data_IF_940675037529
#
_entry.id   IF_940675037529
#
_cell.length_a   1.000
_cell.length_b   1.000
_cell.length_c   1.000
_cell.angle_alpha   90.00
_cell.angle_beta   90.00
_cell.angle_gamma   90.00
#
_symmetry.space_group_name_H-M   'P 1'
#
loop_
_entity.id
_entity.type
_entity.pdbx_description
1 polymer ?
#
# COMPACT_ATOMS: atom_id res chain seq x y z
N UNK A 1 14.67 -9.38 28.35
CA UNK A 1 13.94 -8.64 27.54
C UNK A 1 12.85 -8.96 26.39
N UNK A 2 13.15 -10.08 25.61
CA UNK A 2 11.83 -10.73 24.92
C UNK A 2 11.07 -11.27 25.81
N UNK A 3 11.14 -12.39 26.46
CA UNK A 3 9.93 -12.57 27.66
C UNK A 3 9.47 -11.39 27.86
N UNK A 4 10.02 -10.51 28.55
CA UNK A 4 9.62 -9.49 29.41
C UNK A 4 8.57 -8.65 28.45
N UNK A 5 8.57 -8.29 26.73
CA UNK A 5 7.99 -7.56 26.14
C UNK A 5 6.70 -8.54 26.11
N UNK A 6 6.77 -9.87 25.77
CA UNK A 6 6.19 -11.12 25.53
C UNK A 6 4.78 -11.17 27.09
N UNK A 7 5.06 -10.97 27.81
CA UNK A 7 4.21 -11.24 29.04
C UNK A 7 3.19 -9.91 28.79
N UNK A 8 3.86 -8.84 28.36
CA UNK A 8 3.05 -7.70 28.83
C UNK A 8 2.38 -7.70 26.89
N UNK A 9 2.92 -8.14 25.93
CA UNK A 9 1.70 -7.81 24.52
C UNK A 9 0.60 -9.30 24.61
N UNK A 10 1.09 -10.35 25.93
CA UNK A 10 -0.15 -11.08 26.25
C UNK A 10 -0.79 -10.18 26.96
N UNK A 11 -0.81 -10.17 28.26
CA UNK A 11 -1.61 -8.74 28.83
C UNK A 11 -2.42 -7.92 28.12
N UNK A 12 -1.81 -7.20 27.32
CA UNK A 12 -2.35 -6.25 26.39
C UNK A 12 -3.18 -7.01 24.97
N UNK A 13 -3.34 -8.05 24.62
CA UNK A 13 -3.83 -8.51 23.74
C UNK A 13 -4.82 -9.65 24.11
N UNK A 14 -4.73 -9.81 25.00
CA UNK A 14 -5.70 -11.45 25.78
C UNK A 14 -5.38 -12.25 25.09
N UNK A 15 -4.34 -13.09 24.49
CA UNK A 15 -3.95 -13.81 24.00
C UNK A 15 -2.95 -14.57 24.42
N UNK A 16 -2.73 -15.67 24.44
CA UNK A 16 -1.13 -16.28 25.15
C UNK A 16 -0.52 -16.64 24.09
N UNK A 17 0.92 -16.53 23.83
CA UNK A 17 1.50 -17.14 22.85
C UNK A 17 2.23 -18.78 22.61
N UNK A 18 2.44 -19.20 21.88
CA UNK A 18 2.26 -20.58 21.75
C UNK A 18 3.46 -20.89 22.26
N UNK A 19 4.03 -22.25 22.82
CA UNK A 19 5.29 -22.82 23.81
C UNK A 19 6.41 -22.16 22.88
N UNK A 20 5.95 -22.78 21.39
CA UNK A 20 6.66 -22.46 20.06
C UNK A 20 6.94 -20.64 19.91
N UNK A 21 8.07 -20.51 20.37
CA UNK A 21 9.01 -18.94 19.89
C UNK A 21 10.33 -18.61 20.00
N UNK A 22 10.50 -18.75 18.78
CA UNK A 22 12.27 -18.84 18.31
C UNK A 22 12.80 -17.39 17.96
N UNK A 23 13.89 -17.36 18.73
CA UNK A 23 14.20 -15.79 18.29
C UNK A 23 15.87 -16.38 17.67
N UNK A 24 16.10 -15.49 16.23
CA UNK A 24 17.15 -15.21 15.38
C UNK A 24 17.69 -13.70 15.33
N UNK A 25 18.92 -13.57 15.47
CA UNK A 25 19.92 -12.61 15.20
C UNK A 25 20.17 -13.30 14.00
N UNK A 26 20.05 -12.08 12.83
CA UNK A 26 20.53 -12.21 11.23
C UNK A 26 21.28 -10.92 11.32
N UNK A 27 22.46 -11.03 9.89
CA UNK A 27 22.75 -9.79 9.47
C UNK A 27 21.98 -9.31 8.14
N UNK A 28 22.54 -7.98 7.95
CA UNK A 28 21.34 -7.52 6.84
C UNK A 28 22.05 -7.98 5.76
N UNK A 29 23.11 -8.73 5.10
CA UNK A 29 23.71 -9.48 4.23
C UNK A 29 22.86 -10.62 4.13
N UNK A 30 22.63 -11.48 5.02
CA UNK A 30 21.80 -12.97 5.45
C UNK A 30 20.17 -12.10 5.10
N UNK A 31 19.48 -10.82 5.47
CA UNK A 31 18.35 -10.19 4.96
C UNK A 31 18.22 -10.19 3.67
N UNK A 32 19.02 -9.21 2.79
CA UNK A 32 18.99 -9.29 1.59
C UNK A 32 19.66 -10.46 0.83
N UNK A 33 19.78 -11.68 1.10
CA UNK A 33 20.06 -13.04 0.22
C UNK A 33 19.06 -13.75 0.39
N UNK A 34 18.24 -13.90 1.41
CA UNK A 34 16.83 -14.81 1.88
C UNK A 34 15.62 -13.39 1.45
N UNK A 35 15.38 -12.78 1.53
CA UNK A 35 14.23 -11.74 1.31
C UNK A 35 14.55 -10.54 0.55
N UNK A 36 15.42 -10.27 0.06
CA UNK A 36 15.86 -9.01 -1.03
C UNK A 36 15.31 -9.98 -2.52
N UNK A 37 15.09 -8.40 -3.17
CA UNK A 37 14.69 -8.98 -4.55
C UNK A 37 15.88 -9.75 -5.37
N UNK A 38 15.44 -10.56 -6.58
CA UNK A 38 16.05 -11.45 -7.11
C UNK A 38 17.28 -10.27 -7.88
N UNK A 39 18.40 -10.56 -8.33
CA UNK A 39 19.56 -10.20 -9.28
C UNK A 39 18.86 -9.51 -10.34
N UNK A 40 18.29 -10.36 -11.08
CA UNK A 40 17.00 -10.17 -12.15
C UNK A 40 15.59 -10.13 -11.62
N UNK A 41 15.07 -9.16 -12.34
CA UNK A 41 13.61 -9.11 -12.00
C UNK A 41 12.75 -9.92 -12.72
N UNK A 42 12.04 -10.66 -11.73
CA UNK A 42 10.92 -11.51 -12.24
C UNK A 42 9.83 -11.18 -13.41
N UNK A 43 9.11 -11.40 -14.44
CA UNK A 43 8.36 -10.75 -15.11
C UNK A 43 7.16 -9.87 -14.47
N UNK A 44 6.97 -10.90 -13.59
CA UNK A 44 5.98 -9.99 -12.50
C UNK A 44 5.94 -8.52 -12.08
N UNK A 45 7.21 -8.70 -11.84
CA UNK A 45 7.88 -7.57 -11.06
C UNK A 45 8.31 -6.83 -12.42
N UNK A 46 8.59 -6.93 -13.30
CA UNK A 46 8.96 -5.80 -14.90
C UNK A 46 7.33 -5.68 -15.15
N UNK A 47 6.51 -6.39 -15.34
CA UNK A 47 4.67 -5.76 -15.46
C UNK A 47 4.16 -4.87 -14.22
N UNK A 48 4.85 -4.61 -12.89
CA UNK A 48 4.04 -4.19 -12.07
C UNK A 48 4.76 -2.87 -12.01
N UNK A 49 6.41 -3.12 -12.39
CA UNK A 49 7.18 -1.56 -12.57
C UNK A 49 6.99 -0.75 -13.91
N UNK A 50 6.11 -1.52 -15.15
CA UNK A 50 5.70 -0.87 -16.15
C UNK A 50 4.32 -0.19 -15.86
N UNK A 51 3.61 -1.07 -15.04
CA UNK A 51 2.30 -0.35 -14.55
C UNK A 51 2.48 0.96 -13.52
N UNK A 52 3.35 1.15 -12.54
CA UNK A 52 4.24 2.40 -12.11
C UNK A 52 4.59 3.65 -12.72
N UNK A 53 5.37 3.09 -13.98
CA UNK A 53 5.67 3.74 -14.93
C UNK A 53 4.53 4.72 -15.70
N UNK A 54 3.40 3.87 -16.10
CA UNK A 54 2.53 4.04 -17.27
C UNK A 54 1.56 4.96 -16.95
N UNK A 55 1.42 4.62 -15.29
CA UNK A 55 0.42 5.44 -14.23
C UNK A 55 1.13 6.57 -13.76
N UNK A 56 2.27 7.25 -14.19
CA UNK A 56 2.98 7.80 -13.50
C UNK A 56 3.25 8.41 -11.88
N UNK A 57 2.82 6.95 -11.05
CA UNK A 57 3.85 7.29 -9.63
C UNK A 57 5.12 7.33 -9.57
N UNK A 58 5.49 6.66 -10.60
CA UNK A 58 7.38 6.52 -10.71
C UNK A 58 7.72 6.71 -11.97
N UNK A 59 9.26 7.66 -11.98
CA UNK A 59 9.69 8.23 -13.24
C UNK A 59 10.04 6.76 -14.27
N UNK A 60 10.74 7.25 -15.47
CA UNK A 60 10.91 6.02 -16.58
C UNK A 60 12.12 5.63 -16.24
N UNK A 61 12.80 6.06 -15.39
CA UNK A 61 14.19 5.66 -15.07
C UNK A 61 14.03 4.18 -14.11
N UNK A 62 12.83 4.40 -13.13
CA UNK A 62 12.61 3.67 -11.77
C UNK A 62 12.99 2.28 -11.90
N UNK A 63 13.82 2.23 -11.01
CA UNK A 63 13.72 0.42 -10.67
C UNK A 63 13.37 -0.24 -9.71
N UNK A 64 12.58 -0.90 -9.81
CA UNK A 64 11.91 -1.89 -8.63
C UNK A 64 12.59 -2.60 -8.00
N UNK A 65 13.40 -3.25 -8.58
CA UNK A 65 14.74 -4.41 -7.95
C UNK A 65 15.14 -3.19 -6.56
N UNK A 66 16.03 -2.07 -7.57
CA UNK A 66 16.52 -1.01 -6.25
C UNK A 66 16.08 -0.85 -5.32
N UNK A 67 14.51 -0.60 -5.47
CA UNK A 67 13.46 -0.23 -4.19
C UNK A 67 13.33 -1.23 -3.41
N UNK A 68 12.85 -2.42 -3.90
CA UNK A 68 12.67 -3.25 -3.11
C UNK A 68 14.19 -3.52 -2.74
N UNK A 69 15.27 -3.60 -2.69
CA UNK A 69 16.26 -4.05 -1.80
C UNK A 69 16.53 -3.08 -0.76
N UNK A 70 16.58 -1.83 -1.28
CA UNK A 70 16.31 -0.43 -0.10
C UNK A 70 15.19 -0.58 0.89
N UNK A 71 14.15 -1.16 0.17
CA UNK A 71 12.84 -1.40 1.51
C UNK A 71 13.57 -2.98 2.51
N UNK A 72 14.06 -3.78 1.97
CA UNK A 72 14.12 -4.95 2.78
C UNK A 72 15.43 -5.06 3.57
N UNK A 73 16.12 -3.73 3.23
CA UNK A 73 17.56 -3.18 3.43
C UNK A 73 17.18 -2.58 4.97
N UNK A 74 15.62 -1.68 5.18
CA UNK A 74 15.54 -1.25 6.18
C UNK A 74 15.31 -1.60 7.33
N UNK A 75 14.63 -2.75 7.25
CA UNK A 75 13.96 -3.71 8.67
C UNK A 75 15.11 -3.94 10.18
N UNK A 76 14.52 -3.60 10.98
CA UNK A 76 15.08 -3.56 12.04
C UNK A 76 15.02 -4.97 12.77
N UNK A 77 13.53 -5.91 12.78
CA UNK A 77 13.43 -6.94 12.83
C UNK A 77 12.68 -7.21 12.16
N UNK A 78 12.21 -8.95 11.76
CA UNK A 78 10.60 -9.49 10.83
C UNK A 78 10.37 -10.61 12.00
N UNK A 79 8.89 -11.21 11.81
CA UNK A 79 8.69 -12.38 11.94
C UNK A 79 7.91 -12.88 10.83
N UNK A 80 8.17 -14.46 10.80
CA UNK A 80 7.91 -15.65 10.27
C UNK A 80 7.91 -16.64 11.31
N UNK A 81 6.69 -16.62 10.54
CA UNK A 81 5.78 -17.80 11.35
C UNK A 81 6.02 -17.83 13.04
N UNK A 82 6.81 -18.67 13.53
CA UNK A 82 6.87 -18.58 15.10
C UNK A 82 8.05 -17.90 15.42
N UNK A 83 9.11 -17.48 14.48
CA UNK A 83 10.48 -16.76 14.67
C UNK A 83 10.38 -15.77 14.37
N UNK A 84 10.90 -14.85 15.42
CA UNK A 84 11.53 -13.60 15.34
C UNK A 84 13.21 -13.38 15.23
N UNK A 85 13.23 -12.48 13.85
CA UNK A 85 14.47 -12.57 13.21
C UNK A 85 14.80 -10.95 13.85
N UNK A 86 15.92 -10.54 14.36
CA UNK A 86 16.68 -9.16 14.91
C UNK A 86 17.72 -9.21 13.71
N UNK A 87 18.06 -8.18 13.33
CA UNK A 87 18.51 -7.23 11.97
C UNK A 87 19.67 -6.55 12.91
N UNK A 88 20.98 -7.22 13.16
CA UNK A 88 22.37 -6.82 14.32
C UNK A 88 22.34 -5.43 13.23
N UNK A 89 22.48 -4.86 12.49
CA UNK A 89 22.77 -3.68 12.08
C UNK A 89 21.70 -2.96 12.29
N UNK A 90 20.68 -3.14 12.46
CA UNK A 90 19.90 -1.85 12.73
C UNK A 90 18.98 -2.11 14.06
N UNK A 91 19.21 -2.64 14.74
CA UNK A 91 18.77 -3.19 15.91
C UNK A 91 19.68 -2.67 17.32
N UNK A 92 19.07 -1.76 18.04
CA UNK A 92 20.24 -1.28 19.21
C UNK A 92 19.19 -1.42 20.94
N UNK A 93 19.72 -2.33 20.86
CA UNK A 93 19.43 -2.67 22.62
C UNK A 93 18.96 -1.49 23.61
N UNK A 94 19.48 -0.48 23.55
CA UNK A 94 19.84 0.25 24.43
C UNK A 94 18.85 1.29 24.41
N UNK A 95 18.32 1.64 23.06
CA UNK A 95 17.27 2.25 22.52
C UNK A 95 15.85 2.17 22.81
N UNK A 96 15.15 2.75 23.25
CA UNK A 96 13.85 2.52 24.17
C UNK A 96 12.66 2.25 22.66
N UNK A 97 13.14 2.62 21.39
CA UNK A 97 12.48 1.96 20.50
C UNK A 97 12.52 0.68 19.62
N UNK A 98 13.72 -0.02 20.26
CA UNK A 98 14.14 -1.67 20.50
C UNK A 98 12.97 -2.65 21.07
N UNK A 99 12.57 -1.87 22.50
CA UNK A 99 11.15 -2.26 23.08
C UNK A 99 10.25 -2.66 22.25
N UNK A 100 9.62 -1.55 21.18
CA UNK A 100 8.89 -1.24 20.58
C UNK A 100 8.73 -1.93 19.50
N UNK A 101 9.72 -2.19 18.59
CA UNK A 101 9.76 -2.94 17.61
C UNK A 101 9.30 -4.39 17.96
N UNK A 102 9.74 -4.94 19.17
CA UNK A 102 9.95 -6.04 20.20
C UNK A 102 8.43 -5.90 20.00
N UNK A 103 7.81 -5.09 20.79
CA UNK A 103 6.17 -5.74 20.95
C UNK A 103 5.79 -5.64 19.69
N UNK A 104 5.68 -4.72 18.70
CA UNK A 104 5.47 -4.36 16.95
C UNK A 104 5.37 -5.81 16.83
N UNK A 105 6.63 -6.85 16.48
CA UNK A 105 6.97 -8.14 15.97
C UNK A 105 6.45 -9.53 16.90
N UNK A 106 6.53 -9.59 17.87
CA UNK A 106 5.58 -10.21 18.92
C UNK A 106 4.12 -10.21 18.40
N UNK A 107 3.90 -9.31 18.40
CA UNK A 107 1.71 -9.36 18.24
C UNK A 107 2.00 -10.04 16.76
N UNK A 108 2.93 -9.65 15.58
CA UNK A 108 2.65 -10.67 14.22
C UNK A 108 2.86 -12.29 14.67
N UNK A 109 3.62 -12.81 15.80
CA UNK A 109 3.61 -14.15 16.26
C UNK A 109 1.85 -14.59 16.64
N UNK A 110 1.05 -13.64 17.88
CA UNK A 110 -0.06 -13.46 17.91
C UNK A 110 -0.73 -13.99 16.89
N UNK A 111 -0.70 -12.81 15.81
CA UNK A 111 -1.63 -13.32 14.86
C UNK A 111 -1.41 -14.06 13.86
N UNK A 112 0.18 -14.93 13.74
CA UNK A 112 0.00 -16.19 12.58
C UNK A 112 -0.65 -16.96 13.79
N UNK A 113 -0.26 -17.40 14.93
CA UNK A 113 -1.61 -18.37 15.68
C UNK A 113 -2.70 -18.45 15.38
N UNK A 114 -2.83 -17.32 16.07
CA UNK A 114 -4.28 -17.24 16.36
C UNK A 114 -5.61 -16.98 15.02
N UNK A 115 -5.00 -16.50 14.21
CA UNK A 115 -6.06 -15.59 12.94
C UNK A 115 -5.78 -16.12 11.50
N UNK A 116 -4.39 -16.11 11.84
CA UNK A 116 -3.68 -17.17 10.22
C UNK A 116 -4.13 -15.60 9.17
N UNK A 117 -3.69 -14.68 9.13
CA UNK A 117 -4.32 -14.03 7.80
C UNK A 117 -3.81 -14.66 6.05
N UNK A 118 -5.11 -14.90 5.48
CA UNK A 118 -4.53 -14.90 4.08
C UNK A 118 -4.60 -13.73 3.03
N UNK A 119 -2.96 -12.90 2.79
CA UNK A 119 -3.30 -12.48 1.73
C UNK A 119 -3.30 -12.29 0.21
N UNK A 120 -4.41 -11.46 -0.30
CA UNK A 120 -4.81 -11.04 -1.25
C UNK A 120 -3.29 -11.20 -2.27
N UNK A 121 -4.04 -10.82 -3.91
CA UNK A 121 -2.83 -10.74 -5.00
C UNK A 121 -2.88 -9.35 -5.48
N UNK A 122 -4.58 -9.31 -5.42
CA UNK A 122 -4.78 -7.72 -5.43
C UNK A 122 -4.07 -6.86 -4.89
N UNK A 123 -3.67 -5.36 -5.39
CA UNK A 123 -2.53 -4.52 -4.91
C UNK A 123 -3.53 -3.87 -3.61
N UNK A 124 -5.18 -3.37 -3.95
CA UNK A 124 -5.61 -2.77 -3.14
C UNK A 124 -5.94 -3.41 -1.31
N UNK A 125 -6.56 -4.69 -1.95
CA UNK A 125 -6.97 -5.94 -1.20
C UNK A 125 -5.92 -6.14 -0.30
N UNK A 126 -4.67 -5.92 -0.98
CA UNK A 126 -3.18 -6.78 0.01
C UNK A 126 -3.16 -5.84 0.82
N UNK A 127 -2.90 -4.04 0.25
CA UNK A 127 -2.25 -3.57 1.33
C UNK A 127 -3.90 -3.35 2.65
N UNK A 128 -5.27 -3.33 2.07
CA UNK A 128 -5.90 -2.85 3.05
C UNK A 128 -5.65 -4.01 4.22
N UNK A 129 -5.35 -5.19 3.80
CA UNK A 129 -4.99 -7.13 4.83
C UNK A 129 -3.74 -6.10 5.88
N UNK A 130 -2.89 -5.97 4.81
CA UNK A 130 -1.40 -5.32 5.35
C UNK A 130 -1.93 -4.02 6.76
N UNK A 131 -2.51 -3.35 6.30
CA UNK A 131 -2.98 -2.44 7.62
C UNK A 131 -3.61 -2.79 8.51
N UNK A 132 -4.94 -3.90 8.47
CA UNK A 132 -5.26 -4.37 9.40
C UNK A 132 -4.46 -5.08 10.36
N UNK A 133 -3.27 -5.99 9.84
CA UNK A 133 -1.96 -6.76 10.36
C UNK A 133 -1.45 -5.65 11.44
N UNK A 134 -0.72 -4.81 10.28
CA UNK A 134 0.48 -3.76 10.85
C UNK A 134 -0.33 -2.81 12.13
N UNK A 135 -1.21 -2.58 11.18
CA UNK A 135 -2.13 -1.65 12.63
C UNK A 135 -2.36 -2.10 14.11
N UNK A 136 -2.58 -3.47 14.32
CA UNK A 136 -2.99 -4.46 15.58
C UNK A 136 -1.49 -4.56 15.69
N UNK A 137 -0.75 -4.63 15.35
CA UNK A 137 0.78 -4.53 15.62
C UNK A 137 1.19 -3.27 16.31
N UNK A 138 1.34 -1.99 15.29
CA UNK A 138 1.71 -0.93 16.18
C UNK A 138 0.89 -0.43 16.97
N UNK A 139 -0.55 -0.63 17.20
CA UNK A 139 -1.66 -0.10 18.43
C UNK A 139 -1.40 -0.82 19.99
N UNK A 140 -0.69 -2.37 19.57
CA UNK A 140 -0.28 -3.10 20.71
C UNK A 140 1.08 -2.37 20.97
N UNK A 141 2.22 -2.45 20.01
CA UNK A 141 3.42 -1.75 20.44
C UNK A 141 3.31 -0.42 21.06
N UNK A 142 2.19 0.40 20.66
CA UNK A 142 2.10 1.76 21.14
C UNK A 142 1.36 1.97 22.79
N UNK A 143 0.73 0.63 23.05
CA UNK A 143 0.01 0.62 24.35
C UNK A 143 0.84 0.10 25.49
N UNK A 144 2.06 -1.00 24.71
CA UNK A 144 3.00 -1.51 25.68
C UNK A 144 4.16 -0.21 25.84
N UNK A 145 4.23 0.61 24.85
CA UNK A 145 5.22 1.98 25.49
C UNK A 145 4.28 2.94 26.66
N UNK A 146 2.91 2.85 26.57
CA UNK A 146 2.25 3.48 27.01
C UNK A 146 2.04 2.84 28.64
N UNK A 147 2.38 2.17 28.56
CA UNK A 147 2.33 1.15 30.13
C UNK A 147 3.85 1.43 30.70
N UNK A 148 4.70 1.06 30.34
CA UNK A 148 6.29 1.12 30.06
C UNK A 148 6.71 2.45 30.05
N UNK A 149 6.34 3.45 30.13
CA UNK A 149 6.87 4.83 29.90
C UNK A 149 7.66 4.96 29.11
N UNK A 150 7.98 4.28 27.69
CA UNK A 150 8.23 4.77 27.04
C UNK A 150 8.18 6.03 25.83
N UNK A 151 8.51 6.68 25.36
CA UNK A 151 7.71 8.02 24.37
C UNK A 151 7.33 7.44 23.41
N UNK A 152 6.38 8.32 23.16
CA UNK A 152 5.14 7.43 21.53
C UNK A 152 6.17 7.77 20.15
N UNK A 153 6.19 6.90 19.61
CA UNK A 153 6.74 7.05 18.35
C UNK A 153 6.07 8.61 17.49
N UNK A 154 6.94 9.60 16.93
CA UNK A 154 6.48 10.28 16.11
C UNK A 154 4.95 9.09 14.73
N UNK A 155 4.12 10.20 14.94
CA UNK A 155 3.18 10.15 13.71
C UNK A 155 3.53 9.46 12.51
N UNK A 156 3.09 8.19 11.45
CA UNK A 156 4.24 8.11 10.50
C UNK A 156 3.79 9.85 9.10
N UNK A 157 4.22 9.75 8.21
CA UNK A 157 3.90 10.58 7.42
C UNK A 157 4.16 9.32 6.30
N UNK A 158 3.37 10.56 4.97
CA UNK A 158 3.15 9.91 3.41
C UNK A 158 4.86 10.07 3.02
N UNK A 159 6.05 9.41 2.58
CA UNK A 159 7.07 9.69 2.21
C UNK A 159 7.09 10.11 1.02
N UNK A 160 6.85 11.20 0.28
CA UNK A 160 6.29 11.78 -1.02
C UNK A 160 7.70 12.42 -2.21
N UNK A 161 8.87 11.79 -1.08
CA UNK A 161 10.23 11.87 -1.86
C UNK A 161 10.51 10.57 -2.04
N UNK A 162 9.69 9.43 -1.95
CA UNK A 162 9.47 8.41 -2.56
C UNK A 162 8.37 7.18 -2.88
N UNK A 163 7.67 7.46 -4.06
CA UNK A 163 6.61 6.99 -4.25
C UNK A 163 6.23 5.55 -4.09
N UNK A 164 7.13 4.81 -4.29
CA UNK A 164 7.43 3.12 -4.25
C UNK A 164 7.39 2.82 -2.21
N UNK A 165 8.18 3.35 -1.61
CA UNK A 165 8.47 3.67 -0.38
C UNK A 165 6.93 3.90 0.28
N UNK A 166 6.42 5.06 -0.25
CA UNK A 166 5.05 5.60 0.48
C UNK A 166 3.51 4.41 -0.18
N UNK A 167 4.32 4.06 -0.60
CA UNK A 167 3.11 2.86 -1.41
C UNK A 167 3.16 1.35 -0.55
N UNK A 168 4.05 1.48 -0.11
CA UNK A 168 5.19 0.19 0.48
C UNK A 168 4.60 0.61 2.52
N UNK A 169 4.69 1.85 2.74
CA UNK A 169 4.38 2.29 4.07
C UNK A 169 2.96 2.36 4.43
N UNK A 170 1.67 2.58 3.17
CA UNK A 170 0.60 2.84 3.83
C UNK A 170 0.01 1.73 5.15
N UNK A 171 0.59 0.29 5.11
CA UNK A 171 -0.27 -0.15 6.12
C UNK A 171 0.08 0.24 7.84
N UNK A 172 1.60 1.08 7.82
CA UNK A 172 1.99 1.98 8.68
C UNK A 172 1.67 3.11 8.93
N UNK A 173 1.42 3.61 8.13
CA UNK A 173 0.84 5.02 8.03
C UNK A 173 -0.90 5.26 8.13
N UNK A 174 -1.61 4.06 8.04
CA UNK A 174 -3.21 4.18 8.24
C UNK A 174 -3.57 3.10 8.97
N UNK A 175 -2.67 2.14 9.14
CA UNK A 175 -3.61 0.78 9.95
C UNK A 175 -3.53 1.14 11.32
N UNK A 176 -2.89 1.68 12.11
CA UNK A 176 -2.86 2.01 13.07
C UNK A 176 -4.56 2.93 13.95
N UNK A 177 -4.34 3.82 12.77
CA UNK A 177 -5.58 4.79 13.42
C UNK A 177 -6.75 4.03 12.79
N UNK A 178 -6.77 3.26 11.52
CA UNK A 178 -7.96 2.44 11.38
C UNK A 178 -8.27 1.04 12.90
N UNK A 179 -7.22 0.30 12.92
CA UNK A 179 -7.51 -0.41 13.91
C UNK A 179 -7.33 0.39 15.59
N UNK A 180 -7.25 1.45 15.73
CA UNK A 180 -7.95 2.11 16.61
C UNK A 180 -9.14 2.64 16.97
N UNK A 181 -9.70 2.90 15.89
CA UNK A 181 -10.93 3.16 15.46
C UNK A 181 -11.83 1.43 15.67
N UNK A 182 -11.83 0.94 15.55
CA UNK A 182 -11.99 -0.43 15.70
C UNK A 182 -11.69 -0.93 17.22
N UNK A 183 -10.90 -0.29 17.89
CA UNK A 183 -10.53 -1.13 19.09
C UNK A 183 -11.38 0.29 20.00
N UNK A 184 -11.89 1.31 19.73
CA UNK A 184 -12.45 2.15 20.54
C UNK A 184 -14.03 1.93 20.97
N UNK A 185 -14.75 1.49 18.90
CA UNK A 185 -15.94 1.23 18.97
C UNK A 185 -16.17 -0.30 19.97
N UNK A 186 -15.30 -1.26 19.76
CA UNK A 186 -15.56 -2.77 20.43
C UNK A 186 -14.54 -3.77 20.94
N UNK A 187 -13.51 -3.02 21.45
CA UNK A 187 -12.37 -3.40 21.84
C UNK A 187 -11.82 -4.21 21.17
N UNK A 188 -10.66 -5.12 21.85
CA UNK A 188 -10.32 -6.37 20.99
C UNK A 188 -10.98 -7.24 20.23
N UNK A 189 -12.21 -7.40 20.79
CA UNK A 189 -13.47 -8.33 20.14
C UNK A 189 -13.30 -7.63 19.25
N UNK A 190 -13.98 -6.61 18.67
CA UNK A 190 -13.89 -6.03 17.28
C UNK A 190 -12.70 -5.98 16.07
N UNK A 191 -11.61 -6.09 17.11
CA UNK A 191 -10.64 -6.24 16.15
C UNK A 191 -9.94 -7.28 15.67
N UNK A 192 -10.09 -8.23 16.58
CA UNK A 192 -10.29 -10.06 16.56
C UNK A 192 -11.30 -10.37 15.29
N UNK A 193 -12.72 -10.14 15.43
CA UNK A 193 -13.66 -9.96 14.36
C UNK A 193 -13.24 -9.61 12.86
N UNK A 194 -12.31 -8.40 12.92
CA UNK A 194 -11.81 -8.01 11.64
C UNK A 194 -10.92 -9.23 10.91
N UNK A 195 -10.49 -9.82 11.67
CA UNK A 195 -9.24 -11.00 10.85
C UNK A 195 -10.29 -11.49 10.01
N UNK A 196 -11.75 -12.23 10.38
CA UNK A 196 -12.51 -13.09 9.62
C UNK A 196 -13.39 -12.34 8.38
N UNK A 197 -13.37 -11.13 8.54
CA UNK A 197 -13.97 -10.34 7.77
C UNK A 197 -13.25 -9.41 7.02
N UNK A 198 -12.07 -9.53 6.50
CA UNK A 198 -10.53 -8.21 6.32
C UNK A 198 -11.10 -7.73 5.71
N UNK A 199 -10.66 -6.12 5.73
CA UNK A 199 -11.04 -4.96 4.83
C UNK A 199 -10.42 -5.00 3.60
N UNK A 200 -11.27 -4.34 2.41
CA UNK A 200 -10.99 -5.08 0.88
C UNK A 200 -10.20 -4.17 0.19
N UNK A 201 -10.55 -2.97 1.09
CA UNK A 201 -9.74 -1.58 -0.62
C UNK A 201 -9.05 -0.94 0.35
N UNK A 202 -8.06 0.24 0.13
CA UNK A 202 -7.40 0.95 0.56
C UNK A 202 -8.53 2.23 1.51
N UNK A 203 -9.57 2.56 0.38
CA UNK A 203 -10.51 3.51 1.07
C UNK A 203 -11.39 2.91 2.49
N UNK A 204 -11.78 1.34 2.50
CA UNK A 204 -12.04 0.88 4.15
C UNK A 204 -11.47 1.59 4.73
N UNK A 205 -9.47 1.25 4.50
CA UNK A 205 -8.78 1.98 5.89
C UNK A 205 -8.84 3.47 6.24
N UNK A 206 -8.70 3.98 4.98
CA UNK A 206 -8.66 5.27 4.99
C UNK A 206 -10.15 6.15 5.51
N UNK A 207 -10.75 5.25 5.54
CA UNK A 207 -12.25 5.78 5.24
C UNK A 207 -13.31 4.44 6.57
N UNK A 208 -12.68 4.15 7.86
CA UNK A 208 -13.02 3.34 8.70
C UNK A 208 -14.04 2.93 8.87
N UNK A 209 -15.63 4.00 8.25
CA UNK A 209 -17.24 4.10 8.40
C UNK A 209 -17.23 3.54 7.45
N UNK A 210 -16.65 3.81 6.50
CA UNK A 210 -17.15 2.25 5.05
C UNK A 210 -16.94 0.71 5.31
N UNK A 211 -15.86 0.48 6.03
CA UNK A 211 -15.61 -0.70 6.28
C UNK A 211 -16.57 -1.14 7.30
N UNK A 212 -16.82 -0.32 8.50
CA UNK A 212 -18.04 -0.70 9.75
C UNK A 212 -19.55 -0.76 8.89
N UNK A 213 -19.57 -0.10 7.93
CA UNK A 213 -21.13 -0.08 7.27
C UNK A 213 -20.75 -1.70 5.82
N UNK A 214 -19.46 -2.31 5.61
CA UNK A 214 -19.59 -3.30 4.83
C UNK A 214 -19.71 -2.74 3.60
N UNK A 215 -19.16 -1.66 3.24
CA UNK A 215 -19.42 -1.04 2.31
C UNK A 215 -18.21 -2.06 1.12
N UNK A 216 -19.03 -2.61 -0.30
CA UNK A 216 -18.25 -2.92 -1.17
C UNK A 216 -17.54 -2.60 -2.28
N UNK A 217 -16.69 -2.90 -2.66
CA UNK A 217 -16.13 -2.15 -3.78
C UNK A 217 -17.10 -2.52 -5.35
N UNK A 218 -17.08 -1.10 -6.23
CA UNK A 218 -17.59 -1.61 -7.38
C UNK A 218 -16.60 -2.57 -8.14
N UNK A 219 -17.36 -3.60 -8.44
CA UNK A 219 -16.45 -4.39 -9.78
C UNK A 219 -16.52 -4.00 -11.06
N UNK A 220 -15.47 -2.98 -11.42
CA UNK A 220 -15.01 -2.31 -12.39
C UNK A 220 -14.71 -3.38 -13.64
N UNK A 221 -15.60 -3.36 -14.78
CA UNK A 221 -15.56 -3.96 -15.77
C UNK A 221 -14.79 -3.39 -17.38
N UNK A 222 -13.92 -3.72 -17.62
CA UNK A 222 -12.74 -3.53 -19.02
C UNK A 222 -12.67 -4.19 -20.09
N UNK A 223 -13.77 -3.75 -21.22
CA UNK A 223 -13.43 -4.48 -22.21
C UNK A 223 -13.22 -3.19 -23.69
N UNK A 224 -12.06 -3.75 -23.86
CA UNK A 224 -11.14 -3.21 -24.76
C UNK A 224 -10.99 -3.82 -26.27
N UNK A 225 -11.05 -3.36 -27.32
CA UNK A 225 -10.61 -3.72 -28.43
C UNK A 225 -9.03 -3.50 -29.43
N UNK A 226 -7.82 -4.26 -28.40
CA UNK A 226 -6.67 -4.41 -28.55
C UNK A 226 -5.81 -5.34 -29.12
N UNK A 227 -4.98 -5.01 -30.03
CA UNK A 227 -4.11 -6.28 -30.59
C UNK A 227 -2.72 -6.15 -29.59
N UNK A 228 -2.47 -7.24 -28.81
CA UNK A 228 -1.43 -7.69 -28.08
C UNK A 228 -2.44 -8.80 -27.13
N UNK A 229 -1.35 -9.02 -26.20
CA UNK A 229 -1.27 -10.16 -25.01
C UNK A 229 -1.47 -9.28 -23.75
N UNK A 230 -2.72 -9.53 -23.11
CA UNK A 230 -2.78 -9.44 -21.52
C UNK A 230 -2.06 -9.97 -20.68
N UNK A 231 -0.95 -9.17 -20.17
CA UNK A 231 0.07 -9.45 -19.33
C UNK A 231 0.23 -9.70 -18.02
N UNK A 232 -0.85 -8.24 -17.62
CA UNK A 232 -1.52 -7.88 -15.96
C UNK A 232 -2.15 -7.35 -15.67
N UNK A 233 -3.22 -7.44 -14.67
CA UNK A 233 -4.44 -6.82 -14.60
C UNK A 233 -4.51 -6.60 -12.77
N UNK A 234 -5.21 -5.94 -12.53
CA UNK A 234 -4.69 -5.39 -10.76
C UNK A 234 -6.00 -4.48 -10.60
N UNK A 235 -5.82 -4.28 -9.16
CA UNK A 235 -7.13 -2.85 -9.04
C UNK A 235 -6.12 -1.77 -8.14
N UNK A 236 -5.81 -0.43 -8.12
CA UNK A 236 -4.76 0.24 -7.82
C UNK A 236 -5.26 0.80 -6.06
N UNK A 237 -6.59 1.07 -6.24
CA UNK A 237 -7.27 1.63 -5.02
C UNK A 237 -6.77 2.99 -5.02
N UNK A 238 -7.75 3.62 -3.80
CA UNK A 238 -7.73 5.27 -3.30
C UNK A 238 -6.25 5.95 -2.98
N UNK A 239 -5.74 5.00 -2.59
CA UNK A 239 -4.45 5.27 -2.17
C UNK A 239 -3.47 5.44 -2.91
N UNK A 240 -3.59 4.35 -4.00
CA UNK A 240 -2.16 4.70 -4.77
C UNK A 240 -2.88 5.29 -6.29
N UNK A 241 -4.02 5.72 -6.26
CA UNK A 241 -4.59 7.33 -7.27
C UNK A 241 -4.00 8.64 -6.12
N UNK A 242 -3.87 8.38 -4.87
CA UNK A 242 -3.92 9.55 -4.30
C UNK A 242 -2.44 10.04 -4.26
N UNK A 243 -1.61 8.83 -4.48
CA UNK A 243 0.63 8.76 -4.20
C UNK A 243 0.30 9.18 -6.12
N UNK A 244 -0.86 9.02 -6.91
CA UNK A 244 -0.20 9.55 -8.43
C UNK A 244 0.11 11.20 -8.30
N UNK A 245 -1.38 11.62 -7.91
CA UNK A 245 -1.73 12.80 -7.58
C UNK A 245 -1.07 13.63 -6.52
N UNK A 246 -0.26 13.15 -5.08
CA UNK A 246 0.23 13.83 -4.61
C UNK A 246 1.39 14.20 -4.39
N UNK A 247 2.27 13.88 -6.04
CA UNK A 247 3.35 14.14 -6.06
C UNK A 247 4.10 15.17 -7.02
N UNK A 248 2.54 15.94 -7.38
CA UNK A 248 2.71 16.43 -8.43
C UNK A 248 1.36 18.18 -8.39
N UNK A 249 0.72 17.68 -7.38
CA UNK A 249 -0.04 18.77 -6.56
C UNK A 249 -0.01 18.62 -5.10
N UNK A 250 -0.40 19.18 -4.36
CA UNK A 250 -0.28 19.43 -3.10
C UNK A 250 -1.40 18.60 -2.60
N UNK A 251 -0.73 17.91 -1.01
CA UNK A 251 -1.57 16.57 -0.36
C UNK A 251 -2.79 16.98 -0.34
N UNK A 252 -3.30 18.48 -0.06
CA UNK A 252 -4.77 18.20 0.20
C UNK A 252 -5.44 18.24 -0.77
N UNK A 253 -5.13 18.92 -1.90
CA UNK A 253 -6.01 18.79 -3.25
C UNK A 253 -5.67 17.83 -3.55
N UNK A 254 -4.64 16.78 -3.40
CA UNK A 254 -4.94 15.47 -3.75
C UNK A 254 -5.69 14.14 -2.92
N UNK A 255 -5.77 14.80 -2.25
CA UNK A 255 -6.76 13.97 -0.77
C UNK A 255 -8.30 14.26 -1.16
N UNK A 256 -8.86 15.63 -1.64
CA UNK A 256 -9.74 15.72 -2.20
C UNK A 256 -10.33 15.50 -3.41
N UNK A 257 -9.16 14.70 -4.75
CA UNK A 257 -9.21 14.89 -5.18
C UNK A 257 -9.15 13.40 -5.90
N UNK A 258 -9.66 12.40 -4.63
CA UNK A 258 -9.74 11.54 -4.41
C UNK A 258 -10.68 10.51 -3.82
N UNK A 259 -11.37 10.76 -3.14
CA UNK A 259 -12.43 11.01 -2.25
C UNK A 259 -13.79 11.00 -3.24
N UNK A 260 -14.35 9.59 -2.63
CA UNK A 260 -15.20 8.86 -3.24
C UNK A 260 -14.89 8.11 -4.86
N UNK A 261 -13.53 7.76 -4.61
CA UNK A 261 -13.48 6.28 -5.19
C UNK A 261 -14.04 5.43 -4.92
N UNK A 262 -14.72 4.38 -5.96
CA UNK A 262 -15.41 3.59 -5.95
C UNK A 262 -15.18 2.12 -6.20
N UNK A 263 -13.59 1.95 -7.24
CA UNK A 263 -13.44 0.38 -7.88
C UNK A 263 -12.63 0.94 -9.07
N UNK A 264 -11.99 0.43 -9.69
CA UNK A 264 -10.60 0.44 -10.24
C UNK A 264 -10.31 -0.62 -11.13
N UNK A 265 -10.06 -0.83 -11.99
CA UNK A 265 -8.78 -1.87 -12.77
C UNK A 265 -8.12 -1.37 -13.80
N UNK A 266 -6.85 -1.62 -13.76
CA UNK A 266 -5.87 -1.70 -14.18
C UNK A 266 -5.77 -2.75 -15.60
N UNK A 267 -5.21 -2.54 -16.82
CA UNK A 267 -5.10 -4.09 -17.70
C UNK A 267 -3.10 -3.52 -18.52
N UNK A 268 -2.41 -3.97 -18.46
CA UNK A 268 -1.51 -3.84 -18.99
C UNK A 268 -1.17 -4.61 -20.24
N UNK A 269 -1.23 -4.48 -21.52
CA UNK A 269 -1.09 -5.19 -22.83
C UNK A 269 0.44 -5.09 -23.00
N UNK A 270 0.78 -6.20 -23.73
CA UNK A 270 2.04 -5.98 -24.69
C UNK A 270 2.01 -6.68 -25.89
N UNK A 271 2.29 -5.24 -26.77
CA UNK A 271 1.90 -5.43 -28.38
C UNK A 271 3.54 -5.31 -29.08
N UNK A 272 3.60 -5.72 -29.63
CA UNK A 272 5.35 -6.12 -29.94
C UNK A 272 6.20 -5.40 -29.21
N UNK A 273 7.03 -4.02 -29.48
CA UNK A 273 7.76 -3.44 -28.53
C UNK A 273 7.38 -2.63 -27.92
N UNK A 274 5.44 -2.37 -28.26
CA UNK A 274 5.20 -0.93 -27.29
C UNK A 274 4.49 -1.77 -26.07
N UNK A 275 3.90 -1.30 -25.01
CA UNK A 275 3.02 -1.47 -23.77
C UNK A 275 1.76 -0.17 -23.77
N UNK A 276 0.50 -0.84 -23.42
CA UNK A 276 -0.53 -0.23 -23.42
C UNK A 276 -0.92 -0.45 -22.41
N UNK A 277 -1.39 0.75 -21.41
CA UNK A 277 -2.48 0.58 -20.44
C UNK A 277 -3.37 1.04 -20.21
N UNK A 278 -4.13 0.31 -20.02
CA UNK A 278 -5.88 1.17 -19.73
C UNK A 278 -5.92 0.95 -18.19
N UNK A 279 -6.35 1.93 -17.85
CA UNK A 279 -6.87 2.28 -16.33
C UNK A 279 -8.12 2.86 -16.24
N UNK A 280 -9.53 2.19 -16.34
CA UNK A 280 -10.86 2.46 -15.86
C UNK A 280 -11.30 2.90 -14.56
N UNK A 281 -11.58 3.67 -14.02
CA UNK A 281 -11.81 3.81 -12.67
C UNK A 281 -13.39 5.15 -12.23
N UNK A 282 -14.04 4.06 -11.65
CA UNK A 282 -15.41 4.50 -11.31
C UNK A 282 -15.32 4.90 -10.22
N UNK A 283 -16.11 6.29 -9.72
CA UNK A 283 -16.60 6.97 -8.71
C UNK A 283 -17.57 7.06 -7.88
N UNK A 284 -18.05 7.86 -6.91
CA UNK A 284 -19.38 7.61 -6.36
C UNK A 284 -20.08 8.67 -6.71
N UNK A 285 -20.04 9.54 -7.15
CA UNK A 285 -20.43 10.52 -7.99
C UNK A 285 -19.96 11.18 -9.19
N UNK A 286 -20.79 12.11 -10.15
CA UNK A 286 -20.24 12.81 -11.12
C UNK A 286 -19.05 13.88 -10.91
N UNK A 287 -19.47 14.43 -9.31
CA UNK A 287 -18.38 15.45 -9.32
C UNK A 287 -16.99 15.16 -9.37
N UNK A 288 -17.26 14.36 -7.90
CA UNK A 288 -15.98 13.24 -7.84
C UNK A 288 -15.46 12.39 -8.93
N UNK A 289 -15.66 12.18 -10.16
CA UNK A 289 -15.01 11.99 -11.39
C UNK A 289 -14.53 13.35 -11.89
N UNK A 290 -15.41 14.50 -11.91
CA UNK A 290 -14.75 15.44 -12.43
C UNK A 290 -13.90 16.07 -12.05
N UNK A 291 -13.84 16.12 -10.29
CA UNK A 291 -12.74 16.67 -9.60
C UNK A 291 -11.44 15.90 -9.96
N UNK A 292 -11.36 14.89 -9.67
CA UNK A 292 -9.93 13.44 -10.20
C UNK A 292 -10.11 14.35 -11.55
N UNK A 293 -10.72 14.10 -12.37
CA UNK A 293 -10.13 14.73 -14.25
C UNK A 293 -9.38 15.83 -14.02
N UNK A 294 -9.67 16.81 -13.60
CA UNK A 294 -9.67 17.88 -13.21
C UNK A 294 -8.01 18.32 -12.89
N UNK A 295 -7.80 17.57 -11.79
CA UNK A 295 -6.56 17.33 -10.75
C UNK A 295 -5.51 16.73 -11.52
N UNK A 296 -6.40 15.37 -11.88
CA UNK A 296 -4.83 14.63 -13.07
C UNK A 296 -4.38 15.19 -14.09
N UNK A 297 -5.37 16.11 -14.69
CA UNK A 297 -4.53 16.67 -16.21
C UNK A 297 -3.65 17.96 -14.92
N UNK A 298 -4.08 18.61 -14.47
CA UNK A 298 -3.24 19.44 -13.60
C UNK A 298 -2.32 18.87 -13.05
N UNK A 299 -1.99 17.58 -12.32
CA UNK A 299 -0.85 17.16 -12.33
C UNK A 299 0.24 16.79 -13.02
N UNK A 300 -0.63 16.31 -14.71
CA UNK A 300 0.26 15.99 -15.51
C UNK A 300 0.89 17.00 -16.52
N UNK A 301 0.27 18.26 -15.83
CA UNK A 301 0.69 19.78 -16.52
C UNK A 301 1.63 20.21 -15.68
N UNK A 302 2.06 19.81 -14.05
CA UNK A 302 3.05 20.16 -13.56
C UNK A 302 4.22 19.60 -13.54
N UNK A 303 4.04 18.31 -14.07
CA UNK A 303 5.03 17.92 -15.17
C UNK A 303 5.60 18.26 -16.63
N UNK A 304 5.22 18.88 -16.78
CA UNK A 304 5.59 19.74 -18.40
C UNK A 304 4.99 18.64 -18.96
N UNK A 305 3.97 18.44 -18.98
CA UNK A 305 2.81 17.37 -20.10
C UNK A 305 2.53 18.40 -21.19
N UNK A 306 2.31 18.28 -22.31
CA UNK A 306 1.63 19.12 -23.52
C UNK A 306 0.43 18.43 -23.30
N UNK A 307 -0.74 19.15 -22.83
CA UNK A 307 -2.08 18.69 -23.02
C UNK A 307 -3.06 19.50 -23.56
N UNK A 308 -3.97 18.55 -24.63
CA UNK A 308 -4.66 19.34 -25.55
C UNK A 308 -6.35 18.98 -24.76
N UNK A 309 -7.30 19.48 -24.31
CA UNK A 309 -8.63 19.30 -24.09
C UNK A 309 -9.72 19.53 -24.90
N UNK A 310 -10.16 18.59 -25.53
CA UNK A 310 -11.50 19.02 -26.38
C UNK A 310 -12.65 18.04 -25.82
N UNK A 311 -13.48 18.53 -25.54
CA UNK A 311 -15.22 18.00 -24.64
C UNK A 311 -14.60 17.40 -23.43
N UNK A 312 -15.01 16.48 -23.18
CA UNK A 312 -14.67 15.05 -21.96
C UNK A 312 -13.14 14.50 -21.85
N UNK A 313 -12.36 14.73 -23.33
CA UNK A 313 -11.34 14.03 -23.71
C UNK A 313 -10.46 15.07 -23.36
N UNK A 314 -8.83 14.13 -23.53
CA UNK A 314 -7.60 15.04 -22.77
C UNK A 314 -6.92 14.28 -23.91
N UNK A 315 -6.09 14.79 -24.68
CA UNK A 315 -4.83 14.05 -25.22
C UNK A 315 -3.81 14.69 -24.37
N UNK A 316 -2.72 13.94 -24.15
CA UNK A 316 -1.65 14.30 -23.55
C UNK A 316 -0.30 13.33 -23.69
N UNK A 317 0.97 14.62 -24.45
CA UNK A 317 1.99 13.72 -24.82
C UNK A 317 3.33 14.40 -23.49
N UNK A 318 3.51 13.25 -22.74
CA UNK A 318 5.13 13.52 -21.89
C UNK A 318 6.16 12.40 -22.16
N UNK A 319 7.07 12.60 -22.08
CA UNK A 319 8.32 11.19 -22.34
C UNK A 319 8.13 10.72 -23.51
N UNK A 320 8.39 9.86 -23.50
CA UNK A 320 7.96 8.63 -25.14
C UNK A 320 6.26 7.86 -24.81
N UNK A 321 5.70 9.14 -24.15
CA UNK A 321 4.21 8.07 -23.61
C UNK A 321 3.16 9.28 -24.52
N UNK A 322 2.09 8.60 -25.01
CA UNK A 322 0.84 9.00 -25.61
C UNK A 322 -0.40 8.67 -24.55
N UNK A 323 -1.11 9.90 -23.56
CA UNK A 323 -1.96 9.49 -22.58
C UNK A 323 -3.50 9.81 -22.90
N UNK A 324 -4.54 9.33 -22.87
CA UNK A 324 -6.10 9.54 -23.53
C UNK A 324 -6.55 9.53 -22.04
N UNK A 325 -7.81 10.83 -21.36
CA UNK A 325 -7.88 10.48 -20.27
C UNK A 325 -9.59 11.09 -21.23
N UNK A 326 -10.11 10.30 -20.86
CA UNK A 326 -11.92 10.29 -21.11
C UNK A 326 -12.87 10.04 -19.84
N UNK A 327 -13.97 10.92 -19.60
CA UNK A 327 -14.66 11.50 -18.66
C UNK A 327 -15.68 11.29 -18.95
N UNK A 328 -16.68 10.08 -18.91
CA UNK A 328 -18.18 9.32 -19.37
C UNK A 328 -18.88 9.31 -17.74
N UNK A 329 -19.73 10.25 -17.17
CA UNK A 329 -20.78 10.04 -16.50
C UNK A 329 -19.84 9.56 -14.75
N UNK A 330 -19.61 9.09 -14.20
CA UNK A 330 -19.20 8.92 -13.21
C UNK A 330 -17.34 8.23 -13.27
N UNK A 331 -17.28 7.09 -14.60
CA UNK A 331 -16.02 6.88 -14.50
C UNK A 331 -15.28 7.61 -15.43
N UNK A 332 -13.89 7.20 -15.65
CA UNK A 332 -12.57 7.67 -16.30
C UNK A 332 -11.92 6.88 -16.59
N UNK A 333 -12.05 7.11 -18.10
CA UNK A 333 -11.08 5.95 -18.79
C UNK A 333 -9.47 6.66 -18.68
N UNK A 334 -8.50 6.18 -18.61
CA UNK A 334 -6.76 6.41 -18.88
C UNK A 334 -6.52 5.46 -19.60
N UNK A 335 -6.36 5.62 -20.70
CA UNK A 335 -5.34 4.82 -21.69
C UNK A 335 -3.68 5.45 -21.86
N UNK A 336 -2.85 4.86 -21.45
CA UNK A 336 -1.14 5.44 -21.62
C UNK A 336 -0.50 3.74 -22.82
N UNK A 337 0.08 4.56 -23.75
CA UNK A 337 0.41 3.94 -24.69
C UNK A 337 1.85 4.47 -24.74
N UNK A 338 3.05 3.25 -24.48
CA UNK A 338 4.62 3.83 -24.51
C UNK A 338 5.14 3.78 -26.40
N UNK A 339 5.16 4.71 -26.90
CA UNK A 339 5.80 4.82 -27.75
C UNK A 339 7.34 4.03 -27.82
N UNK A 340 7.32 2.76 -28.62
CA UNK A 340 8.96 2.21 -28.96
C UNK A 340 9.82 3.31 -28.85
N UNK A 341 11.11 2.82 -28.04
CA UNK A 341 12.79 3.35 -28.31
C UNK A 341 13.39 2.15 -28.69
#
# INVERSE_FOLDING_TARGET
LVNEVKSHVEDIRDLEFPEETNVVVITKEWVLKHWGPPPTPSKEMLYKEIVYKLTFLVPPDFSIVEMEKRWTASFMAATSAYTLYIVKENFNVEDPTAKRALAHELTHILQYHYFKPEYPKILDSKLAVLALIEGDADLTADMYCNLTGIPPRPQPTIPLNSPYIALQSFPYIYGESFVKQLYVKGGWTLVNEAYQNPPQTTEQIIHPEKYLRKEEPVKVTLTVNVTGDQVYVDVMGEYYILLVLALKVNLEEAMEAVEGWNGDKVVLYRNNKAWTLYWNITWDTLNDAKEFYNTFIEALRNIEAKVAVENNQAEIRIWSYMVTVTLNGKNILIKTISTAE
#
